data_IF_920670464161
#
_entry.id   IF_920670464161
#
_cell.length_a   1.000
_cell.length_b   1.000
_cell.length_c   1.000
_cell.angle_alpha   90.00
_cell.angle_beta   90.00
_cell.angle_gamma   90.00
#
_symmetry.space_group_name_H-M   'P 1'
#
loop_
_entity.id
_entity.type
_entity.pdbx_description
1 polymer ?
#
# COMPACT_ATOMS: atom_id res chain seq x y z
N UNK A 1 11.49 3.72 11.02
CA UNK A 1 11.64 5.26 11.15
C UNK A 1 10.56 5.94 11.60
N UNK A 2 10.69 7.12 12.68
CA UNK A 2 10.37 7.93 13.03
C UNK A 2 8.74 8.04 12.47
N UNK A 3 7.64 8.19 13.18
CA UNK A 3 6.53 8.61 12.44
C UNK A 3 6.42 10.20 12.61
N UNK A 4 5.69 10.94 11.33
CA UNK A 4 5.34 12.06 10.92
C UNK A 4 4.19 12.39 10.30
N UNK A 5 3.74 13.62 10.98
CA UNK A 5 2.50 14.04 11.03
C UNK A 5 2.56 13.48 9.06
N UNK A 6 0.71 13.60 8.39
CA UNK A 6 0.70 13.08 7.36
C UNK A 6 0.86 14.31 6.23
N UNK A 7 0.15 15.64 7.05
CA UNK A 7 0.21 16.30 6.12
C UNK A 7 1.41 17.69 6.14
N UNK A 8 2.17 17.62 6.86
CA UNK A 8 3.56 18.41 7.06
C UNK A 8 4.97 17.67 7.16
N UNK A 9 4.82 16.60 8.15
CA UNK A 9 5.53 15.68 7.84
C UNK A 9 6.65 16.01 8.71
N UNK A 10 6.21 16.92 10.15
CA UNK A 10 6.61 16.97 11.34
C UNK A 10 7.06 16.07 12.24
N UNK A 11 7.90 15.36 12.62
CA UNK A 11 7.81 14.22 13.66
C UNK A 11 6.95 14.25 14.40
N UNK A 12 6.19 12.68 14.57
CA UNK A 12 4.98 12.90 15.74
C UNK A 12 4.82 11.34 16.37
N UNK A 13 4.23 11.19 17.67
CA UNK A 13 3.96 9.88 18.12
C UNK A 13 2.33 10.04 18.47
N UNK A 14 1.88 11.38 18.00
CA UNK A 14 -0.01 11.33 17.99
C UNK A 14 -0.44 11.08 16.73
N UNK A 15 -1.37 10.29 16.50
CA UNK A 15 -1.90 9.23 15.93
C UNK A 15 -3.57 9.44 16.11
N UNK A 16 -4.23 9.23 15.06
CA UNK A 16 -5.90 9.21 15.33
C UNK A 16 -6.40 7.71 16.21
N UNK A 17 -7.01 8.60 17.07
CA UNK A 17 -7.69 8.23 18.39
C UNK A 17 -8.35 6.88 17.98
N UNK A 18 -9.06 6.73 17.09
CA UNK A 18 -9.95 5.55 16.16
C UNK A 18 -9.28 4.46 15.33
N UNK A 19 -8.60 5.08 14.69
CA UNK A 19 -7.83 4.09 13.68
C UNK A 19 -6.34 3.77 14.25
N UNK A 20 -5.82 4.53 14.65
CA UNK A 20 -4.55 4.06 15.22
C UNK A 20 -3.46 3.98 14.16
N UNK A 21 -4.19 4.27 12.86
CA UNK A 21 -3.03 4.02 11.49
C UNK A 21 -2.68 5.27 10.79
N UNK A 22 -3.26 6.28 10.96
CA UNK A 22 -3.06 7.52 10.47
C UNK A 22 -1.65 8.40 11.66
N UNK A 23 -0.74 9.56 11.39
CA UNK A 23 -0.05 10.01 12.65
C UNK A 23 -0.36 11.83 12.11
N UNK A 24 -0.84 12.78 13.10
CA UNK A 24 -0.62 14.07 12.85
C UNK A 24 -0.32 15.10 14.09
N UNK A 25 -0.08 16.21 13.42
CA UNK A 25 0.96 16.90 14.89
C UNK A 25 0.19 17.77 16.00
N UNK A 26 -1.20 18.00 14.91
CA UNK A 26 -2.53 18.52 15.93
C UNK A 26 -3.59 18.20 15.30
N UNK A 27 -4.71 18.84 15.99
CA UNK A 27 -6.23 18.85 15.82
C UNK A 27 -6.63 19.07 14.40
N UNK A 28 -5.85 19.92 13.51
CA UNK A 28 -6.49 21.15 12.35
C UNK A 28 -5.95 20.33 11.33
N UNK A 29 -4.66 19.43 11.24
CA UNK A 29 -4.24 18.35 10.32
C UNK A 29 -4.64 17.60 9.92
N UNK A 30 -5.93 17.06 11.34
CA UNK A 30 -6.45 16.16 11.51
C UNK A 30 -7.61 16.46 10.42
N UNK A 31 -8.58 17.55 10.84
CA UNK A 31 -9.33 18.36 10.09
C UNK A 31 -9.18 18.60 8.43
N UNK A 32 -7.97 18.70 8.11
CA UNK A 32 -7.42 18.90 6.77
C UNK A 32 -7.53 17.68 6.13
N UNK A 33 -6.97 16.28 6.63
CA UNK A 33 -6.87 15.14 6.09
C UNK A 33 -8.45 14.26 6.58
N UNK A 34 -9.06 15.25 7.17
CA UNK A 34 -10.49 14.34 7.24
C UNK A 34 -10.82 13.88 5.82
N UNK A 35 -11.23 15.05 4.86
CA UNK A 35 -12.32 14.48 4.10
C UNK A 35 -11.84 12.85 3.05
N UNK A 36 -10.27 13.29 3.21
CA UNK A 36 -9.78 11.67 2.39
C UNK A 36 -9.96 10.62 3.99
N UNK A 37 -9.56 10.64 4.75
CA UNK A 37 -8.98 10.04 6.48
C UNK A 37 -10.44 8.88 6.15
N UNK A 38 -11.58 10.44 6.53
CA UNK A 38 -12.88 9.10 6.85
C UNK A 38 -13.22 8.12 6.96
N UNK A 39 -13.29 7.28 5.54
CA UNK A 39 -13.53 6.34 5.09
C UNK A 39 -13.08 5.56 5.21
N UNK A 40 -11.71 5.52 5.15
CA UNK A 40 -10.51 4.44 5.97
C UNK A 40 -10.45 4.56 7.40
N UNK A 41 -10.53 5.55 8.39
CA UNK A 41 -10.59 5.63 9.44
C UNK A 41 -11.66 4.42 10.22
N UNK A 42 -13.14 4.71 9.29
CA UNK A 42 -13.99 3.73 9.99
C UNK A 42 -13.70 2.55 9.69
N UNK A 43 -13.11 2.12 8.40
CA UNK A 43 -13.32 0.66 7.62
C UNK A 43 -12.16 0.42 8.91
N UNK A 44 -10.81 0.96 9.08
CA UNK A 44 -9.85 0.24 9.58
C UNK A 44 -10.27 0.51 11.65
N UNK A 45 -10.84 1.19 12.08
CA UNK A 45 -11.77 1.15 13.12
C UNK A 45 -12.62 -0.02 13.37
N UNK A 46 -13.54 -0.44 12.61
CA UNK A 46 -14.81 -1.45 12.46
C UNK A 46 -13.57 -2.57 12.07
N UNK A 47 -12.46 -2.65 11.54
CA UNK A 47 -11.74 -4.25 11.49
C UNK A 47 -10.75 -4.30 12.90
N UNK A 48 -10.81 -3.57 13.86
CA UNK A 48 -10.20 -4.20 15.09
C UNK A 48 -8.66 -4.11 15.19
N UNK A 49 -8.21 -5.82 15.05
CA UNK A 49 -6.92 -6.31 15.20
C UNK A 49 -7.15 -7.03 13.98
N UNK A 50 -7.55 -7.47 12.75
CA UNK A 50 -7.88 -8.06 11.72
C UNK A 50 -7.55 -6.88 10.61
N UNK A 51 -6.04 -6.91 10.46
CA UNK A 51 -5.64 -5.44 9.81
C UNK A 51 -4.11 -6.03 9.51
N UNK A 52 -3.59 -5.96 8.60
CA UNK A 52 -2.07 -6.24 8.20
C UNK A 52 -1.79 -4.75 7.77
N UNK A 53 0.04 -4.45 8.31
CA UNK A 53 0.77 -3.73 8.01
C UNK A 53 0.77 -3.25 6.22
N UNK A 54 0.46 -1.92 5.61
CA UNK A 54 0.85 -2.23 4.10
C UNK A 54 1.89 -0.94 4.28
N UNK A 55 2.52 -0.55 2.97
CA UNK A 55 3.09 -0.10 2.07
C UNK A 55 1.85 1.25 1.47
N UNK A 56 1.56 2.15 1.62
CA UNK A 56 1.01 2.92 0.45
C UNK A 56 2.01 4.11 -0.05
N UNK A 57 2.20 4.05 -1.39
CA UNK A 57 2.31 4.78 -2.48
C UNK A 57 1.22 5.53 -2.50
N UNK A 58 0.82 6.85 -1.69
CA UNK A 58 -0.47 7.43 -1.89
C UNK A 58 -0.28 8.45 -3.33
N UNK A 59 -1.36 8.70 -4.13
CA UNK A 59 -1.30 9.39 -5.21
C UNK A 59 -0.54 10.31 -5.36
N UNK A 60 -1.49 11.24 -4.46
CA UNK A 60 -1.41 12.65 -3.92
C UNK A 60 0.10 12.74 -2.54
N UNK A 61 0.74 11.53 -2.53
CA UNK A 61 1.60 11.90 -1.34
C UNK A 61 3.19 11.78 -1.57
N UNK A 62 4.21 12.39 -1.32
CA UNK A 62 5.19 12.47 -1.94
C UNK A 62 6.35 11.77 -1.31
N UNK A 63 5.99 10.73 -0.36
CA UNK A 63 6.31 9.63 0.50
C UNK A 63 5.73 8.88 0.90
N UNK A 64 5.81 7.65 1.04
CA UNK A 64 5.21 6.15 1.22
C UNK A 64 5.00 6.27 2.78
N UNK A 65 4.54 5.63 2.87
CA UNK A 65 3.78 5.25 4.79
C UNK A 65 3.00 4.35 4.75
N UNK A 66 3.05 3.48 5.96
CA UNK A 66 2.45 2.45 6.78
C UNK A 66 1.19 2.58 7.13
N UNK A 67 0.14 2.10 6.35
CA UNK A 67 -1.33 1.93 6.95
C UNK A 67 -1.41 0.61 7.20
N UNK A 68 -3.13 0.80 7.58
CA UNK A 68 -3.91 -0.44 8.20
C UNK A 68 -4.22 -1.15 7.24
N UNK A 69 -4.08 -2.33 6.57
CA UNK A 69 -5.36 -2.42 5.98
C UNK A 69 -6.48 -3.14 6.27
N UNK A 70 -7.17 -3.18 6.64
CA UNK A 70 -8.02 -4.05 7.22
C UNK A 70 -8.30 -5.66 6.35
N UNK A 71 -9.01 -6.95 6.94
CA UNK A 71 -8.88 -8.13 5.94
C UNK A 71 -10.04 -8.84 6.89
N UNK A 72 -11.02 -9.86 6.10
CA UNK A 72 -11.66 -11.17 6.78
C UNK A 72 -10.90 -12.24 6.00
N UNK A 73 -11.68 -13.23 6.81
CA UNK A 73 -11.71 -14.27 5.88
C UNK A 73 -12.53 -14.55 4.90
N UNK A 74 -12.54 -14.91 3.74
CA UNK A 74 -13.05 -15.22 2.43
C UNK A 74 -13.90 -16.21 2.46
N UNK A 75 -15.62 -16.34 1.76
CA UNK A 75 -16.14 -17.71 1.96
C UNK A 75 -15.04 -18.83 1.84
N UNK A 76 -15.56 -19.78 2.69
CA UNK A 76 -15.06 -21.33 2.51
C UNK A 76 -15.82 -21.41 1.29
N UNK A 77 -15.02 -21.81 0.55
CA UNK A 77 -15.21 -22.96 -0.59
C UNK A 77 -15.08 -24.28 -0.38
N UNK A 78 -15.74 -25.05 -0.71
CA UNK A 78 -16.33 -26.38 -0.53
C UNK A 78 -14.37 -26.93 -1.06
N UNK A 79 -13.69 -26.40 -1.55
CA UNK A 79 -12.30 -27.31 -2.07
C UNK A 79 -11.35 -27.03 -1.63
N UNK A 80 -11.33 -25.11 -0.74
CA UNK A 80 -10.16 -24.97 -0.30
C UNK A 80 -10.50 -24.93 1.34
N UNK A 81 -9.59 -26.41 1.83
CA UNK A 81 -9.71 -26.06 3.71
C UNK A 81 -8.78 -25.21 3.64
N UNK A 82 -8.90 -23.98 4.49
CA UNK A 82 -8.18 -23.04 5.35
C UNK A 82 -9.14 -21.95 5.15
N UNK A 83 -9.91 -21.26 4.20
CA UNK A 83 -10.11 -19.95 3.94
C UNK A 83 -9.08 -19.14 3.36
N UNK A 84 -9.18 -17.63 3.11
CA UNK A 84 -8.41 -16.53 2.71
C UNK A 84 -8.51 -15.50 3.11
N UNK A 85 -7.59 -14.63 3.14
CA UNK A 85 -7.36 -13.44 3.39
C UNK A 85 -7.90 -12.35 2.47
N UNK A 86 -9.29 -12.31 2.75
CA UNK A 86 -9.90 -11.23 1.87
C UNK A 86 -9.62 -9.60 2.25
N UNK A 87 -8.72 -8.99 1.51
CA UNK A 87 -7.94 -7.49 1.97
C UNK A 87 -9.49 -6.66 1.97
N UNK A 88 -9.72 -5.56 2.45
CA UNK A 88 -10.75 -4.24 1.80
C UNK A 88 -9.56 -3.36 1.41
N UNK A 89 -9.69 -3.32 -0.01
CA UNK A 89 -8.70 -2.37 -0.43
C UNK A 89 -9.63 -1.54 -1.22
N UNK A 90 -10.79 -1.18 -1.00
CA UNK A 90 -11.87 -0.23 -1.64
C UNK A 90 -11.67 0.79 -1.24
N UNK A 91 -10.92 1.66 -0.59
CA UNK A 91 -10.48 3.00 -0.11
C UNK A 91 -9.59 3.41 -0.97
N UNK A 92 -8.45 2.48 -1.93
CA UNK A 92 -7.22 3.29 -2.63
C UNK A 92 -8.21 2.67 -4.24
N UNK A 93 -8.58 1.61 -4.32
CA UNK A 93 -9.45 1.29 -5.57
C UNK A 93 -10.68 1.64 -5.94
N UNK A 94 -11.23 2.86 -6.38
CA UNK A 94 -12.65 3.04 -6.71
C UNK A 94 -13.31 3.30 -8.07
N UNK A 95 -12.27 3.17 -8.93
CA UNK A 95 -12.92 3.65 -9.98
C UNK A 95 -13.91 2.28 -10.67
N UNK A 96 -14.65 3.03 -11.75
CA UNK A 96 -15.45 1.63 -12.60
C UNK A 96 -14.59 1.38 -13.78
N UNK A 97 -13.53 1.79 -14.13
CA UNK A 97 -12.88 1.23 -14.91
C UNK A 97 -11.22 0.83 -14.17
N UNK A 98 -11.67 0.45 -13.28
CA UNK A 98 -10.09 0.32 -12.51
C UNK A 98 -9.75 -1.81 -12.35
N UNK A 99 -8.64 -2.37 -12.44
CA UNK A 99 -8.76 -3.22 -12.75
C UNK A 99 -7.63 -3.68 -12.08
N UNK A 100 -7.85 -3.93 -11.02
CA UNK A 100 -6.20 -4.31 -9.55
C UNK A 100 -5.81 -5.40 -10.18
N UNK A 101 -4.64 -5.28 -10.33
CA UNK A 101 -3.78 -6.36 -10.59
C UNK A 101 -3.00 -6.49 -9.32
N UNK A 102 -2.25 -7.44 -8.93
CA UNK A 102 -1.05 -7.87 -8.32
C UNK A 102 0.32 -8.44 -9.07
N UNK A 103 1.03 -7.72 -8.90
CA UNK A 103 2.94 -8.40 -9.14
C UNK A 103 3.16 -8.72 -7.86
N UNK A 104 3.98 -9.91 -7.74
CA UNK A 104 5.21 -10.46 -6.97
C UNK A 104 6.43 -9.55 -7.69
N UNK A 105 6.62 -9.72 -6.11
CA UNK A 105 8.42 -9.43 -6.54
C UNK A 105 9.27 -10.03 -5.20
N UNK A 106 9.71 -10.86 -6.02
CA UNK A 106 10.80 -11.89 -4.71
C UNK A 106 12.04 -11.91 -4.79
N UNK A 107 12.42 -11.01 -5.65
CA UNK A 107 14.14 -10.44 -6.26
C UNK A 107 14.09 -9.05 -5.40
N UNK A 108 15.92 -8.40 -5.52
CA UNK A 108 15.85 -7.38 -5.49
C UNK A 108 16.18 -7.14 -6.94
N UNK A 109 15.49 -6.46 -7.31
CA UNK A 109 15.32 -5.69 -8.75
C UNK A 109 15.59 -7.29 -9.78
N UNK A 110 15.59 -6.98 -11.09
CA UNK A 110 15.53 -7.90 -12.26
C UNK A 110 16.75 -9.13 -11.96
N UNK A 111 17.31 -9.03 -11.71
CA UNK A 111 18.63 -10.01 -11.36
C UNK A 111 19.30 -9.79 -10.35
N UNK A 112 18.79 -9.48 -8.95
CA UNK A 112 19.66 -9.40 -7.55
C UNK A 112 19.22 -10.37 -6.72
N UNK A 113 19.69 -10.58 -5.84
CA UNK A 113 19.18 -11.59 -4.81
C UNK A 113 17.85 -11.86 -4.33
N UNK A 114 17.77 -12.84 -4.28
CA UNK A 114 16.53 -13.13 -3.88
C UNK A 114 15.64 -12.99 -2.84
N UNK A 115 15.05 -11.93 -2.38
CA UNK A 115 14.00 -11.81 -1.02
C UNK A 115 13.64 -12.66 0.20
N UNK A 116 13.80 -12.53 1.58
CA UNK A 116 13.71 -13.37 2.31
C UNK A 116 11.84 -13.82 2.28
N UNK A 117 11.12 -13.09 1.78
CA UNK A 117 9.79 -13.06 1.69
C UNK A 117 9.55 -12.58 0.10
N UNK A 118 8.40 -12.90 -0.42
CA UNK A 118 7.49 -12.41 -1.35
C UNK A 118 7.02 -11.42 -1.04
N UNK A 119 7.22 -9.89 -1.87
CA UNK A 119 6.16 -8.75 -1.48
C UNK A 119 4.95 -9.17 -2.63
N UNK A 120 3.53 -8.85 -2.23
CA UNK A 120 2.71 -8.58 -3.87
C UNK A 120 2.44 -6.85 -3.61
N UNK A 121 2.70 -6.70 -5.21
CA UNK A 121 2.54 -5.11 -5.10
C UNK A 121 0.92 -5.04 -5.98
N UNK A 122 -0.08 -4.29 -5.62
CA UNK A 122 -1.50 -4.30 -5.91
C UNK A 122 -1.29 -3.06 -6.25
N UNK A 123 -1.84 -2.69 -7.58
CA UNK A 123 -2.03 -1.34 -8.37
C UNK A 123 -3.54 -1.73 -9.56
N UNK A 124 -3.51 -0.76 -9.77
CA UNK A 124 -4.72 -0.63 -11.14
C UNK A 124 -4.24 -0.91 -12.37
N UNK A 125 -3.97 -1.55 -13.05
CA UNK A 125 -3.45 -2.47 -14.15
C UNK A 125 -3.77 -1.57 -15.37
N UNK A 126 -5.16 -0.91 -15.35
CA UNK A 126 -5.78 0.08 -16.62
C UNK A 126 -5.13 1.71 -15.96
N UNK A 127 -4.28 2.02 -15.76
CA UNK A 127 -4.01 2.78 -15.31
C UNK A 127 -3.68 4.32 -16.45
N UNK A 128 -3.12 3.61 -17.02
CA UNK A 128 -2.26 4.14 -18.37
C UNK A 128 -3.96 4.47 -19.18
N UNK A 129 -4.97 3.95 -18.98
CA UNK A 129 -5.49 4.04 -20.26
C UNK A 129 -7.26 4.90 -19.49
N UNK A 130 -7.36 4.89 -18.19
CA UNK A 130 -8.28 5.24 -17.52
C UNK A 130 -8.03 7.05 -16.67
N UNK A 131 -6.68 7.30 -17.24
CA UNK A 131 -6.81 8.79 -16.76
C UNK A 131 -6.78 8.92 -15.03
N UNK A 132 -5.83 8.25 -14.37
CA UNK A 132 -5.39 7.70 -13.41
C UNK A 132 -3.88 9.05 -13.34
N UNK A 133 -4.50 9.49 -12.20
CA UNK A 133 -3.54 10.70 -11.30
C UNK A 133 -2.02 10.10 -11.61
N UNK A 134 -1.03 10.71 -11.99
CA UNK A 134 0.24 10.06 -11.81
C UNK A 134 0.53 10.05 -10.05
N UNK A 135 1.50 9.22 -9.96
CA UNK A 135 1.69 8.62 -8.36
C UNK A 135 3.31 9.38 -8.10
N UNK A 136 2.97 10.38 -7.61
CA UNK A 136 4.03 11.54 -7.44
C UNK A 136 5.55 11.11 -6.11
N UNK A 137 4.05 9.99 -5.39
CA UNK A 137 5.09 9.51 -4.67
C UNK A 137 6.45 8.44 -4.89
N UNK A 138 5.92 7.62 -6.12
CA UNK A 138 6.55 6.67 -6.71
C UNK A 138 8.10 7.65 -7.27
N UNK A 139 7.59 8.66 -8.10
CA UNK A 139 8.61 9.49 -8.93
C UNK A 139 9.66 10.12 -7.78
N UNK A 140 9.08 10.23 -6.69
CA UNK A 140 10.30 10.80 -5.71
C UNK A 140 10.71 9.81 -4.86
N UNK A 141 10.35 8.54 -4.66
CA UNK A 141 11.35 7.56 -4.05
C UNK A 141 12.21 6.86 -5.19
N UNK A 142 11.98 6.91 -6.32
CA UNK A 142 13.01 5.97 -7.34
C UNK A 142 14.22 7.35 -8.39
N UNK A 143 13.73 8.43 -7.26
CA UNK A 143 14.52 10.17 -8.19
C UNK A 143 14.06 9.84 -9.62
N UNK A 144 12.77 10.34 -9.82
CA UNK A 144 12.55 9.87 -11.51
C UNK A 144 12.96 9.27 -12.28
N UNK A 145 13.83 7.74 -11.92
CA UNK A 145 13.80 7.08 -12.12
C UNK A 145 13.41 5.64 -12.60
N UNK A 146 12.09 5.59 -12.25
CA UNK A 146 10.73 5.15 -12.56
C UNK A 146 11.06 4.90 -14.46
N UNK A 147 10.19 3.50 -14.07
CA UNK A 147 10.59 2.76 -15.75
C UNK A 147 9.12 3.32 -16.76
N UNK A 148 8.63 3.49 -15.89
CA UNK A 148 7.14 4.00 -16.73
C UNK A 148 6.19 5.26 -16.30
N UNK A 149 5.49 6.08 -16.33
CA UNK A 149 4.61 6.71 -15.06
C UNK A 149 3.53 6.07 -14.62
N UNK A 150 3.94 5.32 -13.65
CA UNK A 150 2.75 4.82 -12.57
C UNK A 150 2.10 6.32 -12.01
N UNK A 151 0.61 5.24 -11.97
CA UNK A 151 -0.33 6.17 -11.59
C UNK A 151 -1.46 5.12 -10.48
N UNK A 152 -2.13 6.44 -9.90
CA UNK A 152 -3.27 6.16 -9.20
C UNK A 152 -2.22 5.62 -8.00
N UNK A 153 -3.10 5.33 -6.50
CA UNK A 153 -2.25 4.67 -5.59
C UNK A 153 -1.81 2.98 -5.64
N UNK A 154 -0.91 2.84 -4.81
CA UNK A 154 -0.46 1.42 -5.19
C UNK A 154 -0.08 1.10 -3.32
N UNK A 155 -0.64 -0.48 -3.26
CA UNK A 155 -0.10 -0.91 -1.79
C UNK A 155 0.97 -2.00 -2.36
N UNK A 156 1.49 -2.26 -1.15
CA UNK A 156 2.42 -3.66 -1.07
C UNK A 156 1.98 -4.05 0.51
N UNK A 157 2.42 -5.49 0.15
CA UNK A 157 2.39 -5.98 1.00
C UNK A 157 3.10 -7.43 1.15
N UNK A 158 3.21 -8.21 2.27
CA UNK A 158 3.88 -9.47 2.18
C UNK A 158 3.05 -10.57 2.25
N UNK A 159 3.42 -11.66 1.24
CA UNK A 159 2.94 -12.86 1.26
C UNK A 159 3.80 -14.40 1.11
N UNK A 160 2.70 -15.00 1.54
CA UNK A 160 3.13 -16.45 1.95
C UNK A 160 3.71 -17.25 0.26
N UNK A 161 4.89 -16.97 -0.47
CA UNK A 161 5.30 -17.47 -1.62
C UNK A 161 3.95 -16.36 -2.47
N UNK A 162 4.80 -17.09 -3.81
CA UNK A 162 3.82 -16.64 -5.30
C UNK A 162 2.58 -17.48 -4.98
N UNK A 163 1.37 -16.56 -5.42
CA UNK A 163 -0.13 -16.65 -5.75
C UNK A 163 -0.51 -17.21 -4.34
N UNK A 164 -0.14 -16.97 -3.28
CA UNK A 164 -0.90 -17.91 -2.60
C UNK A 164 -1.94 -16.00 -1.22
N UNK A 165 -2.75 -16.59 -0.76
CA UNK A 165 -3.86 -16.22 -0.47
C UNK A 165 -3.70 -15.59 1.07
N UNK A 166 -2.33 -15.78 1.42
CA UNK A 166 -2.06 -16.02 2.92
C UNK A 166 -0.82 -14.60 3.02
N UNK A 167 -1.37 -13.44 4.14
CA UNK A 167 -0.59 -12.18 4.03
C UNK A 167 0.19 -12.03 5.32
N UNK A 168 0.86 -11.27 5.20
CA UNK A 168 1.49 -10.80 6.53
C UNK A 168 1.87 -9.32 6.23
N UNK A 169 2.41 -8.60 7.40
CA UNK A 169 2.75 -7.01 7.45
C UNK A 169 4.08 -7.16 7.33
N UNK A 170 4.18 -6.10 6.82
CA UNK A 170 5.44 -5.41 5.98
C UNK A 170 6.24 -4.59 7.16
N UNK A 171 7.56 -4.79 6.95
CA UNK A 171 8.51 -3.96 7.83
C UNK A 171 9.18 -2.47 6.78
N UNK A 172 8.56 -1.73 6.83
CA UNK A 172 8.96 -0.31 5.87
C UNK A 172 10.86 -0.31 6.04
N UNK A 173 11.30 -0.69 6.89
CA UNK A 173 12.66 -0.45 6.65
C UNK A 173 13.69 -2.01 5.89
N UNK A 174 12.88 -2.74 5.73
CA UNK A 174 13.37 -4.47 4.76
C UNK A 174 11.98 -3.96 3.36
N UNK A 175 11.38 -3.18 3.53
CA UNK A 175 10.56 -3.99 1.99
C UNK A 175 10.61 -2.64 1.09
N UNK A 176 11.10 -1.34 1.33
CA UNK A 176 10.62 -0.31 0.88
C UNK A 176 11.71 -0.46 -0.09
N UNK A 177 13.41 -0.42 -0.07
CA UNK A 177 14.48 -0.74 -1.11
C UNK A 177 13.85 -1.80 -2.13
N UNK A 178 14.15 -2.63 -2.04
CA UNK A 178 13.21 -3.82 -3.14
C UNK A 178 11.79 -3.28 -4.07
N UNK A 179 10.86 -2.27 -3.20
CA UNK A 179 9.71 -1.86 -3.82
C UNK A 179 10.31 -0.82 -5.02
N UNK A 180 10.96 0.07 -4.23
CA UNK A 180 11.49 1.29 -5.09
C UNK A 180 12.12 0.59 -6.06
N UNK A 181 13.05 -0.25 -5.98
CA UNK A 181 13.92 -1.03 -7.30
C UNK A 181 12.91 -1.09 -8.17
N UNK A 182 12.16 -2.36 -7.93
CA UNK A 182 10.92 -2.56 -8.65
C UNK A 182 10.04 -1.73 -9.30
N UNK A 183 10.04 -0.36 -9.03
CA UNK A 183 9.16 0.35 -9.89
C UNK A 183 10.24 1.14 -10.65
N UNK A 184 11.82 1.16 -10.94
CA UNK A 184 12.96 1.30 -11.54
C UNK A 184 12.73 0.47 -12.84
N UNK A 185 13.01 -0.94 -12.19
CA UNK A 185 13.06 -2.15 -13.91
C UNK A 185 12.23 -2.69 -14.18
N UNK A 186 10.62 -2.52 -13.34
CA UNK A 186 9.19 -2.91 -13.84
C UNK A 186 8.82 -2.45 -15.83
N UNK A 187 8.93 -3.47 -16.34
CA UNK A 187 8.70 -2.70 -17.59
C UNK A 187 9.60 -2.48 -18.44
N UNK A 188 11.42 -2.43 -17.87
CA UNK A 188 12.40 -1.36 -18.69
C UNK A 188 12.74 -2.62 -19.15
N UNK A 189 12.97 -1.93 -20.56
CA UNK A 189 13.62 -3.17 -21.58
C UNK A 189 14.99 -3.26 -21.71
#
# INVERSE_FOLDING_TARGET
>A
MNPTCLVCDTPTNKRCARCKGAYYCSKAHIAQDWPAHKTYCKRVSDAGTDTFDAILFGVNETKPRLIKLPWSYGPLEREFSGGWHKLDMEPWFKGKDSFVRTHYVQTFGTNGPVLRHTLAVRFDDNFMINGSQINRCIQNVTSGNAAHPWAGNILALRVEGLGSPWYSDVVMEEDLAPLARYFEDCYRK
#
